data_IF_885442892220
#
_entry.id   IF_885442892220
#
_cell.length_a   1.000
_cell.length_b   1.000
_cell.length_c   1.000
_cell.angle_alpha   90.00
_cell.angle_beta   90.00
_cell.angle_gamma   90.00
#
_symmetry.space_group_name_H-M   'P 1'
#
loop_
_entity.id
_entity.type
_entity.pdbx_description
1 polymer ?
#
# COMPACT_ATOMS: atom_id res chain seq x y z
N UNK A 1 24.99 -7.80 7.37
CA UNK A 1 24.16 -7.44 6.06
C UNK A 1 24.51 -8.40 5.21
N UNK A 2 23.10 -9.39 5.64
CA UNK A 2 22.49 -10.75 4.47
C UNK A 2 21.33 -10.45 4.19
N UNK A 3 20.71 -9.62 4.18
CA UNK A 3 19.28 -9.37 3.52
C UNK A 3 19.47 -9.18 2.08
N UNK A 4 20.40 -8.54 1.44
CA UNK A 4 20.26 -8.20 0.36
C UNK A 4 21.13 -9.21 -0.83
N UNK A 5 22.07 -10.43 0.14
CA UNK A 5 22.80 -11.07 -0.86
C UNK A 5 21.51 -12.82 -1.20
N UNK A 6 20.34 -12.61 -0.86
CA UNK A 6 19.46 -13.86 -0.88
C UNK A 6 18.42 -12.90 -2.24
N UNK A 7 18.16 -11.92 -2.07
CA UNK A 7 16.79 -11.15 -2.84
C UNK A 7 17.24 -10.77 -4.45
N UNK A 8 17.06 -11.39 -5.90
CA UNK A 8 17.14 -10.93 -6.67
C UNK A 8 16.29 -9.33 -6.87
N UNK A 9 17.60 -8.36 -7.63
CA UNK A 9 17.27 -7.19 -7.69
C UNK A 9 15.73 -6.87 -8.22
N UNK A 10 15.15 -7.46 -9.01
CA UNK A 10 14.26 -7.69 -9.54
C UNK A 10 12.78 -7.34 -8.72
N UNK A 11 13.09 -8.70 -7.70
CA UNK A 11 12.17 -8.66 -6.60
C UNK A 11 12.13 -7.96 -5.68
N UNK A 12 13.37 -7.17 -5.36
CA UNK A 12 13.03 -6.38 -4.51
C UNK A 12 12.59 -5.21 -5.22
N UNK A 13 13.11 -4.51 -6.44
CA UNK A 13 12.00 -3.96 -6.83
C UNK A 13 10.44 -3.73 -7.16
N UNK A 14 10.12 -5.20 -7.24
CA UNK A 14 8.46 -5.17 -7.62
C UNK A 14 7.73 -5.03 -6.08
N UNK A 15 8.46 -5.77 -4.63
CA UNK A 15 8.37 -5.38 -3.60
C UNK A 15 8.15 -4.04 -3.30
N UNK A 16 9.44 -3.06 -3.57
CA UNK A 16 9.24 -1.98 -3.53
C UNK A 16 8.31 -1.10 -4.35
N UNK A 17 7.98 -1.16 -5.15
CA UNK A 17 6.46 -0.88 -6.02
C UNK A 17 5.13 -1.09 -5.23
N UNK A 18 5.03 -2.25 -4.81
CA UNK A 18 4.07 -2.79 -4.21
C UNK A 18 4.16 -1.67 -2.80
N UNK A 19 5.15 -1.96 -1.78
CA UNK A 19 4.84 -0.72 -0.58
C UNK A 19 4.90 0.50 -1.15
N UNK A 20 5.34 0.55 -1.99
CA UNK A 20 4.96 2.76 -2.34
C UNK A 20 3.67 2.74 -2.30
N UNK A 21 2.54 1.74 -3.38
CA UNK A 21 1.45 1.55 -3.48
C UNK A 21 0.79 1.39 -2.26
N UNK A 22 1.40 1.01 -1.01
CA UNK A 22 0.37 0.91 0.04
C UNK A 22 0.35 2.50 0.52
N UNK A 23 2.04 3.03 1.07
CA UNK A 23 2.02 4.13 1.70
C UNK A 23 1.09 5.19 1.13
N UNK A 24 1.15 5.24 -0.87
CA UNK A 24 0.26 5.95 -1.67
C UNK A 24 -0.94 6.00 -1.25
N UNK A 25 -1.82 4.36 -1.13
CA UNK A 25 -2.98 4.27 -0.69
C UNK A 25 -3.52 4.91 0.38
N UNK A 26 -2.82 4.57 1.44
CA UNK A 26 -2.70 5.41 2.85
C UNK A 26 -2.60 6.87 3.26
N UNK A 27 -1.81 7.28 2.35
CA UNK A 27 -1.71 8.68 2.38
C UNK A 27 -3.07 9.31 1.60
N UNK A 28 -3.31 8.61 0.79
CA UNK A 28 -4.34 9.38 0.20
C UNK A 28 -5.91 9.00 1.33
N UNK A 29 -6.17 8.18 2.11
CA UNK A 29 -6.90 7.80 2.68
C UNK A 29 -7.06 8.76 4.04
N UNK A 30 -5.48 9.20 5.07
CA UNK A 30 -5.60 9.77 5.38
C UNK A 30 -5.58 11.75 5.42
N UNK A 31 -5.31 11.73 3.97
CA UNK A 31 -5.65 12.76 3.67
C UNK A 31 -6.82 13.23 3.27
N UNK A 32 -7.87 12.09 2.62
CA UNK A 32 -9.12 12.60 2.70
C UNK A 32 -10.12 12.38 4.22
N UNK A 33 -9.49 11.58 5.36
CA UNK A 33 -10.16 11.53 6.10
C UNK A 33 -9.68 13.45 7.41
N UNK A 34 -8.28 13.98 6.38
CA UNK A 34 -8.18 15.54 7.27
C UNK A 34 -9.13 16.27 6.39
N UNK A 35 -9.25 16.06 5.14
CA UNK A 35 -10.20 17.00 4.81
C UNK A 35 -12.06 17.07 4.88
N UNK A 36 -12.12 15.67 5.67
CA UNK A 36 -13.57 15.04 6.49
C UNK A 36 -13.32 16.13 7.41
N UNK A 37 -12.38 16.05 8.59
CA UNK A 37 -12.44 16.49 9.76
C UNK A 37 -12.42 18.07 9.38
N UNK A 38 -11.82 18.55 8.47
CA UNK A 38 -12.00 20.37 8.27
C UNK A 38 -13.27 20.48 7.91
N UNK A 39 -14.45 19.91 7.80
CA UNK A 39 -15.37 20.20 7.60
C UNK A 39 -16.32 20.85 6.07
N UNK A 40 -15.05 20.08 4.87
CA UNK A 40 -14.72 20.98 3.63
C UNK A 40 -16.04 20.38 2.75
N UNK A 41 -16.23 19.42 2.99
CA UNK A 41 -17.07 18.67 2.25
C UNK A 41 -18.48 17.36 2.68
N UNK A 42 -19.44 17.20 2.39
CA UNK A 42 -19.73 16.35 3.17
C UNK A 42 -19.46 14.76 2.82
N UNK A 43 -19.68 14.23 4.33
CA UNK A 43 -19.43 12.80 5.14
C UNK A 43 -19.17 11.68 4.03
N UNK A 44 -20.21 11.96 3.20
CA UNK A 44 -20.48 10.60 2.29
C UNK A 44 -19.47 10.57 1.19
N UNK A 45 -19.51 12.04 0.80
CA UNK A 45 -18.23 11.84 -0.61
C UNK A 45 -16.98 12.00 0.11
N UNK A 46 -16.38 12.41 1.36
CA UNK A 46 -15.29 12.38 1.93
C UNK A 46 -14.63 10.95 2.03
N UNK A 47 -16.00 10.20 2.74
CA UNK A 47 -15.77 8.62 3.25
C UNK A 47 -15.90 7.76 2.19
N UNK A 48 -16.46 7.99 1.02
CA UNK A 48 -15.94 6.89 -0.28
C UNK A 48 -14.57 6.87 -0.97
N UNK A 49 -13.45 8.42 -0.56
CA UNK A 49 -12.37 8.34 -1.19
C UNK A 49 -11.40 7.55 0.07
N UNK A 50 -11.95 8.09 1.53
CA UNK A 50 -10.79 7.16 2.54
C UNK A 50 -11.34 5.70 2.64
N UNK A 51 -12.36 5.18 2.26
CA UNK A 51 -12.22 3.51 1.95
C UNK A 51 -11.56 2.96 0.30
N UNK A 52 -11.88 4.17 -0.51
CA UNK A 52 -11.32 3.46 -1.39
C UNK A 52 -9.34 3.38 -1.71
N UNK A 53 -9.14 4.23 -0.95
CA UNK A 53 -7.81 4.45 -0.12
C UNK A 53 -7.37 3.52 0.69
N UNK A 54 -8.07 2.62 1.82
CA UNK A 54 -7.84 1.69 2.24
C UNK A 54 -8.04 0.30 1.64
N UNK A 55 -8.77 0.38 0.51
CA UNK A 55 -9.64 -1.07 -0.21
C UNK A 55 -7.93 -1.04 -0.75
N UNK A 56 -7.52 -0.10 -1.51
CA UNK A 56 -5.99 0.13 -2.85
C UNK A 56 -5.33 -0.55 -1.85
N UNK A 57 -4.99 0.14 -0.62
CA UNK A 57 -4.28 -0.09 0.36
C UNK A 57 -3.82 -1.77 1.11
N UNK A 58 -5.02 -2.26 1.10
CA UNK A 58 -5.01 -3.69 1.39
C UNK A 58 -4.67 -4.62 0.40
N UNK A 59 -4.87 -4.23 -1.25
CA UNK A 59 -4.92 -4.85 -1.96
C UNK A 59 -3.34 -5.14 -2.51
N UNK A 60 -2.77 -3.69 -2.27
CA UNK A 60 -1.23 -3.67 -2.55
C UNK A 60 -0.60 -4.40 -1.18
N UNK A 61 -1.07 -4.56 0.15
CA UNK A 61 -0.51 -5.36 1.35
C UNK A 61 -0.42 -6.50 0.52
N UNK A 62 -2.05 -7.29 -0.06
CA UNK A 62 -1.82 -8.80 -0.68
C UNK A 62 -0.85 -8.83 -1.57
N UNK A 63 -0.42 -8.25 -2.21
CA UNK A 63 0.45 -8.38 -3.72
C UNK A 63 1.55 -8.64 -3.16
N UNK A 64 2.10 -7.46 -2.20
CA UNK A 64 3.31 -6.98 -1.45
C UNK A 64 3.47 -8.73 -0.61
N UNK A 65 2.70 -9.39 0.11
CA UNK A 65 2.67 -10.64 0.75
C UNK A 65 2.75 -11.81 -0.26
N UNK A 66 2.43 -11.53 -1.19
CA UNK A 66 2.52 -12.70 -2.24
C UNK A 66 3.85 -12.91 -3.16
N UNK A 67 4.26 -11.52 -3.89
CA UNK A 67 5.66 -11.75 -3.62
C UNK A 67 6.72 -12.14 -2.97
N UNK A 68 6.59 -11.66 -1.61
CA UNK A 68 7.33 -12.38 -0.66
C UNK A 68 6.96 -13.53 -0.44
N UNK A 69 6.07 -14.17 -0.21
CA UNK A 69 5.88 -15.80 0.07
C UNK A 69 6.58 -16.44 -1.19
N UNK A 70 6.42 -16.07 -2.22
CA UNK A 70 6.76 -16.71 -3.59
C UNK A 70 7.94 -16.58 -3.57
N UNK A 71 8.73 -16.10 -3.55
CA UNK A 71 10.35 -15.65 -3.16
C UNK A 71 11.08 -16.90 -2.53
N UNK A 72 10.23 -16.88 -1.14
CA UNK A 72 10.36 -17.54 0.15
C UNK A 72 10.47 -18.83 -0.57
N UNK A 73 9.49 -19.41 -0.98
CA UNK A 73 9.17 -20.73 -1.25
C UNK A 73 10.54 -21.25 -2.54
N UNK A 74 10.76 -19.85 -3.41
CA UNK A 74 11.76 -19.98 -4.47
C UNK A 74 13.48 -20.62 -3.95
N UNK A 75 13.70 -19.91 -2.72
CA UNK A 75 14.90 -19.77 -1.82
C UNK A 75 15.05 -21.28 -1.13
#
# INVERSE_FOLDING_TARGET
MKLFETFDLKTIFIMLVFAGLVVGGLQLAFMWLWVLSSGAIPAYEGGVHVIAGLVAALLAINGLLRVYTSYRTKS
#
